data_IF_100884240166
#
_entry.id   IF_100884240166
#
_cell.length_a   1.000
_cell.length_b   1.000
_cell.length_c   1.000
_cell.angle_alpha   90.00
_cell.angle_beta   90.00
_cell.angle_gamma   90.00
#
_symmetry.space_group_name_H-M   'P 1'
#
loop_
_entity.id
_entity.type
_entity.pdbx_description
1 polymer ?
#
# COMPACT_ATOMS: atom_id res chain seq x y z
N UNK A 1 -37.99 2.94 -2.06
CA UNK A 1 -37.47 4.00 -1.03
C UNK A 1 -36.06 4.06 -0.22
N UNK A 2 -35.08 3.10 -1.11
CA UNK A 2 -33.87 3.01 0.12
C UNK A 2 -32.46 3.04 -1.07
N UNK A 3 -32.66 3.54 -2.04
CA UNK A 3 -31.18 3.86 -3.01
C UNK A 3 -30.64 5.25 -2.46
N UNK A 4 -31.64 6.30 -2.48
CA UNK A 4 -31.50 7.77 -2.42
C UNK A 4 -30.48 7.90 -1.04
N UNK A 5 -30.76 7.28 0.14
CA UNK A 5 -30.26 7.34 1.38
C UNK A 5 -28.98 6.59 1.46
N UNK A 6 -28.91 5.29 0.66
CA UNK A 6 -27.44 5.18 0.51
C UNK A 6 -25.92 5.90 -0.06
N UNK A 7 -26.41 6.32 -1.33
CA UNK A 7 -25.52 7.12 -2.29
C UNK A 7 -25.23 8.47 -1.00
N UNK A 8 -26.36 9.06 -0.28
CA UNK A 8 -25.84 10.18 -0.07
C UNK A 8 -25.23 9.82 1.26
N UNK A 9 -25.18 8.78 1.91
CA UNK A 9 -23.99 8.48 3.05
C UNK A 9 -22.46 7.87 2.66
N UNK A 10 -22.85 7.50 1.08
CA UNK A 10 -21.29 7.58 0.79
C UNK A 10 -20.78 8.43 0.45
N UNK A 11 -21.56 9.61 -0.20
CA UNK A 11 -20.53 10.53 -0.17
C UNK A 11 -19.75 11.92 0.64
N UNK A 12 -20.85 11.51 1.79
CA UNK A 12 -20.68 12.19 3.08
C UNK A 12 -19.79 11.38 4.02
N UNK A 13 -19.57 10.19 4.11
CA UNK A 13 -18.53 9.75 4.60
C UNK A 13 -16.90 9.96 3.95
N UNK A 14 -17.29 9.94 2.38
CA UNK A 14 -16.15 10.34 2.01
C UNK A 14 -15.34 11.65 2.35
N UNK A 15 -16.37 12.34 2.44
CA UNK A 15 -15.88 14.24 2.84
C UNK A 15 -15.06 13.72 4.24
N UNK A 16 -15.68 12.74 5.16
CA UNK A 16 -15.46 12.94 6.64
C UNK A 16 -13.79 12.65 6.72
N UNK A 17 -13.85 11.55 6.03
CA UNK A 17 -12.34 10.71 6.03
C UNK A 17 -11.14 11.79 5.50
N UNK A 18 -11.26 12.75 4.51
CA UNK A 18 -10.36 13.20 3.82
C UNK A 18 -9.29 13.95 4.46
N UNK A 19 -9.80 14.35 5.92
CA UNK A 19 -9.12 15.01 6.56
C UNK A 19 -8.75 14.25 8.68
N UNK A 20 -8.64 13.04 7.85
CA UNK A 20 -8.41 11.69 8.71
C UNK A 20 -6.65 12.08 8.31
N UNK A 21 -6.14 11.50 9.59
CA UNK A 21 -4.31 11.18 9.30
C UNK A 21 -4.64 9.66 8.48
N UNK A 22 -3.15 9.71 7.96
CA UNK A 22 -3.07 8.27 7.51
C UNK A 22 -2.77 7.15 8.62
N UNK A 23 -2.05 7.31 9.78
CA UNK A 23 -2.34 6.43 11.65
C UNK A 23 -3.71 6.37 11.50
N UNK A 24 -4.72 7.06 11.62
CA UNK A 24 -6.27 7.09 11.57
C UNK A 24 -6.82 5.84 10.98
N UNK A 25 -6.54 6.03 9.62
CA UNK A 25 -6.69 5.13 8.55
C UNK A 25 -6.31 3.71 8.16
N UNK A 26 -4.65 3.70 8.63
CA UNK A 26 -3.80 2.66 9.17
C UNK A 26 -4.60 1.85 10.17
N UNK A 27 -4.62 2.76 11.34
CA UNK A 27 -5.68 2.01 12.44
C UNK A 27 -7.48 1.06 12.07
N UNK A 28 -7.79 1.77 11.16
CA UNK A 28 -9.13 1.20 11.06
C UNK A 28 -8.98 0.11 9.70
N UNK A 29 -8.18 0.16 9.11
CA UNK A 29 -7.66 -1.06 8.28
C UNK A 29 -7.37 -2.30 9.23
N UNK A 30 -6.84 -1.83 10.07
CA UNK A 30 -6.30 -3.46 11.13
C UNK A 30 -7.62 -3.57 11.72
N UNK A 31 -8.55 -2.77 12.02
CA UNK A 31 -9.73 -3.01 13.57
C UNK A 31 -11.10 -3.23 12.28
N UNK A 32 -10.72 -3.42 11.15
CA UNK A 32 -11.68 -3.88 10.41
C UNK A 32 -11.05 -4.98 9.48
N UNK A 33 -10.08 -6.00 9.90
CA UNK A 33 -9.67 -6.95 9.46
C UNK A 33 -10.36 -8.35 9.17
N UNK A 34 -11.58 -8.52 10.25
CA UNK A 34 -12.95 -9.53 9.96
C UNK A 34 -14.13 -9.37 9.08
N UNK A 35 -13.77 -7.66 8.80
CA UNK A 35 -15.52 -7.63 7.94
C UNK A 35 -14.47 -6.64 6.45
N UNK A 36 -14.19 -7.66 5.61
CA UNK A 36 -13.73 -7.45 4.36
C UNK A 36 -14.30 -6.45 3.65
N UNK A 37 -15.42 -6.08 4.06
CA UNK A 37 -16.16 -4.93 3.04
C UNK A 37 -15.81 -3.50 3.28
N UNK A 38 -15.62 -3.35 4.69
CA UNK A 38 -15.33 -2.18 5.32
C UNK A 38 -13.86 -2.00 5.53
N UNK A 39 -13.07 -3.17 5.41
CA UNK A 39 -11.47 -2.89 5.35
C UNK A 39 -11.39 -2.67 3.86
N UNK A 40 -12.07 -3.26 3.04
CA UNK A 40 -11.78 -2.54 1.57
C UNK A 40 -12.01 -1.00 1.07
N UNK A 41 -12.82 -0.95 1.85
CA UNK A 41 -13.02 1.11 2.01
C UNK A 41 -12.07 1.44 2.34
N UNK A 42 -11.70 1.36 3.87
CA UNK A 42 -10.20 2.36 4.69
C UNK A 42 -8.94 1.72 3.47
N UNK A 43 -8.41 0.63 2.95
CA UNK A 43 -7.60 0.58 1.71
C UNK A 43 -7.80 1.54 0.67
N UNK A 44 -9.26 0.97 -0.08
CA UNK A 44 -9.04 2.28 -1.04
C UNK A 44 -8.84 3.84 -0.78
N UNK A 45 -9.30 4.20 0.55
CA UNK A 45 -9.53 5.60 1.12
C UNK A 45 -8.08 6.02 1.27
N UNK A 46 -7.06 4.62 1.74
CA UNK A 46 -5.84 4.98 2.73
C UNK A 46 -5.14 6.06 1.60
N UNK A 47 -5.12 4.86 -0.27
CA UNK A 47 -4.54 4.72 -1.10
C UNK A 47 -4.85 6.36 -2.13
N UNK A 48 -6.30 6.49 -1.70
CA UNK A 48 -6.98 7.47 -2.88
C UNK A 48 -6.20 9.33 -1.91
N UNK A 49 -5.93 9.19 -0.95
CA UNK A 49 -6.13 10.04 0.14
C UNK A 49 -4.26 10.26 -0.39
N UNK A 50 -3.78 9.69 -0.22
CA UNK A 50 -2.23 9.52 -0.47
C UNK A 50 -1.86 10.01 -1.94
N UNK A 51 -3.05 9.85 -2.97
CA UNK A 51 -2.66 9.87 -4.42
C UNK A 51 -3.26 11.63 -4.45
N UNK A 52 -4.18 12.29 -3.65
CA UNK A 52 -4.72 13.26 -4.04
C UNK A 52 -3.95 13.85 -3.18
N UNK A 53 -2.86 13.89 -2.10
CA UNK A 53 -1.98 14.55 -1.34
C UNK A 53 -0.62 14.41 -1.76
N UNK A 54 -0.42 14.20 -2.83
CA UNK A 54 0.31 13.37 -3.60
C UNK A 54 1.85 12.98 -2.97
N UNK A 55 1.55 12.43 -1.68
CA UNK A 55 2.72 12.19 -0.89
C UNK A 55 3.28 10.66 -1.35
N UNK A 56 4.39 10.55 -2.05
CA UNK A 56 4.98 9.17 -2.42
C UNK A 56 5.35 8.24 -1.64
N UNK A 57 5.47 8.70 -0.31
CA UNK A 57 5.69 7.61 0.79
C UNK A 57 4.17 6.98 1.03
N UNK A 58 3.33 7.65 1.12
CA UNK A 58 2.19 7.35 1.60
C UNK A 58 1.59 6.46 -0.16
N UNK A 59 1.58 6.70 -0.92
CA UNK A 59 1.21 5.69 -1.95
C UNK A 59 1.80 4.76 -1.92
N UNK A 60 2.99 4.46 -1.63
CA UNK A 60 3.79 3.17 -1.74
C UNK A 60 3.34 2.39 -0.14
N UNK A 61 2.96 3.10 1.25
CA UNK A 61 2.20 2.67 2.44
C UNK A 61 0.96 2.10 1.66
N UNK A 62 0.26 2.98 1.20
CA UNK A 62 -1.11 2.50 0.66
C UNK A 62 -1.48 0.88 0.36
N UNK A 63 -0.14 1.02 -1.05
CA UNK A 63 -0.38 -0.27 -1.74
C UNK A 63 1.03 -1.26 -0.88
N UNK A 64 1.35 -0.96 0.15
CA UNK A 64 2.27 -2.08 1.02
C UNK A 64 0.93 -2.44 2.09
N UNK A 65 -0.19 -1.90 2.48
CA UNK A 65 -1.54 -1.90 3.02
C UNK A 65 -2.29 -3.40 2.30
N UNK A 66 -2.04 -3.01 0.77
CA UNK A 66 -3.00 -3.93 -0.04
C UNK A 66 -2.50 -5.48 0.18
N UNK A 67 -1.01 -5.52 0.11
CA UNK A 67 0.06 -6.06 0.28
C UNK A 67 -0.04 -7.14 1.65
N UNK A 68 -0.89 -6.58 2.61
CA UNK A 68 -0.51 -6.97 3.76
C UNK A 68 -2.31 -8.22 3.69
N UNK A 69 -2.80 -6.78 3.60
CA UNK A 69 -4.43 -7.62 3.86
C UNK A 69 -5.15 -8.20 2.68
N UNK A 70 -4.51 -8.49 1.66
CA UNK A 70 -5.22 -9.01 0.34
C UNK A 70 -4.76 -10.42 -0.37
N UNK A 71 -5.58 -11.05 -0.80
CA UNK A 71 -5.08 -12.74 -1.17
C UNK A 71 -3.88 -12.42 -2.08
N UNK A 72 -3.27 -13.62 -2.12
CA UNK A 72 -1.53 -14.18 -2.31
C UNK A 72 -2.17 -13.92 -3.46
N UNK A 73 -2.87 -14.13 -4.33
CA UNK A 73 -2.77 -14.24 -6.03
C UNK A 73 -2.89 -12.30 -6.57
N UNK A 74 -3.22 -11.44 -5.77
CA UNK A 74 -2.92 -9.91 -5.61
C UNK A 74 -1.80 -9.22 -5.16
N UNK A 75 -1.15 -10.01 -4.41
CA UNK A 75 0.26 -9.02 -3.42
C UNK A 75 1.07 -8.82 -4.88
N UNK A 76 1.44 -9.41 -5.54
CA UNK A 76 2.81 -8.89 -6.82
C UNK A 76 2.24 -8.18 -7.37
N UNK A 77 0.95 -7.83 -7.88
CA UNK A 77 0.37 -6.75 -8.59
C UNK A 77 0.52 -5.07 -7.72
N UNK A 78 -0.05 -5.37 -6.45
CA UNK A 78 0.57 -4.36 -5.88
C UNK A 78 1.97 -4.02 -5.05
N UNK A 79 2.93 -5.15 -5.26
CA UNK A 79 4.06 -5.38 -5.18
C UNK A 79 4.66 -4.21 -6.45
N UNK A 80 4.42 -4.37 -7.43
CA UNK A 80 4.55 -3.74 -8.98
C UNK A 80 3.96 -2.25 -8.90
N UNK A 81 2.77 -2.05 -8.12
CA UNK A 81 2.55 -0.77 -8.22
C UNK A 81 3.31 0.31 -7.17
N UNK A 82 4.09 -0.81 -6.26
CA UNK A 82 4.47 0.35 -5.36
C UNK A 82 5.85 0.13 -5.85
N UNK A 83 6.47 -0.38 -6.41
CA UNK A 83 7.70 -0.42 -7.55
C UNK A 83 7.98 0.90 -8.32
N UNK A 84 6.67 0.87 -9.25
CA UNK A 84 6.19 1.85 -9.79
C UNK A 84 6.00 3.70 -9.89
N UNK A 85 5.32 3.61 -8.39
CA UNK A 85 5.08 4.67 -7.57
C UNK A 85 6.59 4.93 -7.32
N UNK A 86 6.97 4.63 -6.53
CA UNK A 86 8.62 4.68 -6.22
C UNK A 86 9.86 5.60 -6.93
N UNK A 87 9.57 4.54 -8.62
CA UNK A 87 10.38 4.73 -9.37
C UNK A 87 9.97 6.13 -9.91
N UNK A 88 8.65 6.22 -10.22
CA UNK A 88 8.12 7.72 -10.64
C UNK A 88 8.27 8.76 -9.76
N UNK A 89 8.50 8.45 -8.01
CA UNK A 89 9.08 9.54 -7.08
C UNK A 89 10.40 10.13 -7.25
N UNK A 90 11.39 9.14 -7.56
CA UNK A 90 13.00 8.93 -7.73
C UNK A 90 13.66 9.19 -6.41
N UNK A 91 13.27 8.15 -5.46
CA UNK A 91 13.57 7.89 -4.38
C UNK A 91 13.99 6.53 -4.21
N UNK A 92 15.41 6.49 -4.30
CA UNK A 92 15.75 5.53 -3.36
C UNK A 92 15.39 4.37 -2.21
N UNK A 93 15.44 5.19 -1.27
CA UNK A 93 14.67 4.42 0.07
C UNK A 93 13.08 3.94 -0.52
N UNK A 94 12.05 4.70 -1.25
CA UNK A 94 10.91 4.08 -0.99
C UNK A 94 11.66 2.98 -2.72
N UNK A 95 12.09 3.41 -3.63
CA UNK A 95 12.81 1.98 -4.66
C UNK A 95 12.86 0.83 -3.79
N UNK A 96 14.19 0.95 -3.12
CA UNK A 96 14.67 0.08 -2.18
C UNK A 96 13.17 -0.94 -1.39
N UNK A 97 12.68 -0.24 -0.75
CA UNK A 97 11.62 -1.19 0.29
C UNK A 97 10.45 -1.75 -0.82
N UNK A 98 10.12 -1.18 -1.82
CA UNK A 98 9.50 -1.55 -2.48
C UNK A 98 9.47 -3.12 -3.31
N UNK A 99 11.02 -2.79 -3.93
CA UNK A 99 11.84 -4.71 -4.34
C UNK A 99 11.41 -5.48 -3.13
N UNK A 100 12.06 -4.64 -2.03
CA UNK A 100 12.28 -5.58 -0.75
C UNK A 100 10.70 -6.03 -0.38
N UNK A 101 9.59 -5.41 -0.38
CA UNK A 101 8.19 -6.07 -0.62
C UNK A 101 7.91 -7.14 -1.22
N UNK A 102 8.45 -7.03 -2.50
CA UNK A 102 7.93 -7.78 -3.76
C UNK A 102 8.99 -9.25 -3.24
N UNK A 103 10.39 -8.77 -3.03
CA UNK A 103 11.05 -10.27 -2.47
C UNK A 103 10.43 -10.96 -1.27
N UNK A 104 10.03 -10.62 -0.52
CA UNK A 104 8.87 -10.96 0.75
C UNK A 104 7.47 -11.61 0.03
N UNK A 105 7.09 -10.86 -0.80
CA UNK A 105 5.77 -11.84 -1.64
C UNK A 105 6.64 -13.20 -2.23
N UNK A 106 7.62 -13.11 -3.17
CA UNK A 106 7.96 -14.25 -3.72
C UNK A 106 8.42 -15.68 -2.59
N UNK A 107 8.94 -14.98 -1.30
CA UNK A 107 9.58 -15.49 -0.60
C UNK A 107 8.45 -16.61 -0.22
N UNK A 108 7.52 -15.43 0.38
CA UNK A 108 6.09 -16.29 1.11
C UNK A 108 5.52 -17.54 0.06
N UNK A 109 5.86 -17.12 -1.23
CA UNK A 109 5.24 -18.41 -2.48
C UNK A 109 6.14 -19.42 -2.91
N UNK A 110 7.35 -19.60 -1.97
CA UNK A 110 8.44 -20.38 -1.51
C UNK A 110 9.47 -20.22 -3.63
N UNK A 111 9.18 -18.95 -3.53
CA UNK A 111 9.95 -18.91 -5.38
C UNK A 111 11.51 -18.30 -4.88
N UNK A 112 12.01 -18.68 -4.45
CA UNK A 112 13.23 -17.91 -3.47
C UNK A 112 14.45 -17.30 -4.38
N UNK A 113 14.17 -18.11 -5.40
CA UNK A 113 15.35 -16.83 -6.59
C UNK A 113 14.87 -15.72 -6.77
N UNK A 114 13.52 -15.92 -7.19
CA UNK A 114 13.30 -14.63 -7.61
C UNK A 114 13.19 -13.37 -5.93
N UNK A 115 12.90 -13.80 -5.20
CA UNK A 115 13.13 -13.32 -3.89
C UNK A 115 14.27 -12.72 -3.59
N UNK A 116 15.49 -13.45 -3.89
CA UNK A 116 16.43 -13.23 -3.65
C UNK A 116 17.11 -12.52 -5.04
N UNK A 117 16.63 -12.42 -6.14
CA UNK A 117 16.58 -11.49 -7.51
C UNK A 117 16.21 -9.97 -7.03
N UNK A 118 15.30 -9.90 -5.85
CA UNK A 118 14.31 -8.18 -5.16
C UNK A 118 15.28 -8.25 -4.49
N UNK A 119 15.57 -9.09 -3.91
CA UNK A 119 16.67 -8.28 -2.24
C UNK A 119 17.62 -8.09 -2.78
N UNK A 120 18.38 -8.33 -3.62
CA UNK A 120 19.57 -7.73 -4.17
C UNK A 120 19.68 -6.38 -5.38
N UNK A 121 18.48 -6.43 -5.71
CA UNK A 121 17.80 -5.03 -6.08
C UNK A 121 17.42 -4.17 -4.93
N UNK A 122 16.88 -4.57 -3.74
CA UNK A 122 16.63 -3.42 -2.69
C UNK A 122 18.30 -3.27 -2.10
N UNK A 123 19.04 -3.88 -1.39
CA UNK A 123 19.93 -3.86 -1.49
C UNK A 123 20.75 -2.66 -2.02
N UNK A 124 21.04 -2.58 -3.74
CA UNK A 124 21.29 -1.67 -4.67
C UNK A 124 20.71 -0.40 -4.32
N UNK A 125 19.58 -0.41 -3.96
CA UNK A 125 18.78 0.89 -3.86
C UNK A 125 18.84 1.19 -2.01
N UNK A 126 18.84 0.80 -1.26
CA UNK A 126 18.92 0.96 0.17
C UNK A 126 20.48 1.73 0.60
N UNK A 127 21.89 0.71 -0.20
CA UNK A 127 22.94 1.50 0.16
C UNK A 127 23.73 2.75 -0.45
N UNK A 128 22.76 3.28 -1.15
CA UNK A 128 22.45 4.55 -1.89
C UNK A 128 21.74 5.52 -1.11
N UNK A 129 21.32 5.07 -0.32
CA UNK A 129 20.46 6.53 1.04
C UNK A 129 21.38 6.25 2.01
N UNK A 130 21.54 7.78 3.15
CA UNK A 130 21.97 7.96 4.69
C UNK A 130 21.67 6.86 5.20
N UNK A 131 20.33 5.86 4.89
CA UNK A 131 19.63 4.61 5.60
C UNK A 131 20.64 3.62 6.30
N UNK A 132 21.40 4.10 7.85
CA UNK A 132 22.01 2.76 8.41
C UNK A 132 21.92 1.97 8.78
N UNK A 133 20.70 1.03 8.79
CA UNK A 133 19.15 0.48 9.24
C UNK A 133 18.21 1.40 10.04
#
# INVERSE_FOLDING_TARGET
MNQLYAQKMESKISDTLQRKSYDYLFERIEATAKDKAKQAHYLQYFLNKAKIDQNSEEIVNGYKNYIFYLPEKLKLVYADSMIHSAKKANDNALIGASYLSKGIVYYGQKKHKYALDNYLIADNYISKTNDKY
#
